data_IF_560217762872
#
_entry.id   IF_560217762872
#
_cell.length_a   1.000
_cell.length_b   1.000
_cell.length_c   1.000
_cell.angle_alpha   90.00
_cell.angle_beta   90.00
_cell.angle_gamma   90.00
#
_symmetry.space_group_name_H-M   'P 1'
#
loop_
_entity.id
_entity.type
_entity.pdbx_description
1 polymer ?
2 polymer ?
3 non-polymer ?
4 water ?
#
# COMPACT_ATOMS: atom_id res chain seq x y z
N UNK A 1 8.39 -6.94 -0.94
CA UNK A 1 8.02 -7.41 -2.35
C UNK A 1 8.94 -8.57 -2.66
N UNK A 2 8.34 -9.70 -3.00
CA UNK A 2 9.06 -10.89 -3.40
C UNK A 2 9.00 -11.04 -4.93
N UNK A 3 10.13 -11.26 -5.57
CA UNK A 3 10.16 -11.44 -7.00
C UNK A 3 10.03 -10.19 -7.81
N UNK A 4 10.26 -9.04 -7.19
CA UNK A 4 10.22 -7.78 -7.88
C UNK A 4 11.60 -7.31 -8.30
N UNK A 5 11.69 -5.99 -8.49
CA UNK A 5 12.91 -5.35 -8.98
C UNK A 5 13.10 -4.03 -8.27
N UNK A 6 14.33 -3.58 -8.27
CA UNK A 6 14.69 -2.27 -7.76
C UNK A 6 14.04 -1.19 -8.62
N UNK A 7 13.15 -0.39 -8.05
CA UNK A 7 12.37 0.65 -8.75
C UNK A 7 13.32 1.64 -9.44
N UNK A 8 14.33 2.11 -8.70
CA UNK A 8 15.12 3.26 -9.06
C UNK A 8 14.69 4.42 -8.18
N UNK A 9 15.65 5.22 -7.77
CA UNK A 9 15.38 6.29 -6.82
C UNK A 9 14.32 7.25 -7.28
N UNK A 10 13.30 7.44 -6.45
CA UNK A 10 12.25 8.40 -6.67
C UNK A 10 11.41 8.19 -7.94
N UNK A 11 11.41 6.96 -8.46
CA UNK A 11 10.58 6.65 -9.61
C UNK A 11 9.14 6.35 -9.23
N UNK A 12 8.84 6.24 -7.94
CA UNK A 12 7.49 6.04 -7.43
C UNK A 12 7.26 7.17 -6.43
N UNK A 13 7.03 8.40 -6.91
CA UNK A 13 7.19 9.56 -6.04
C UNK A 13 6.09 9.77 -5.01
N UNK A 14 5.02 9.01 -5.14
CA UNK A 14 3.89 8.98 -4.20
C UNK A 14 4.07 7.95 -3.10
N UNK A 15 5.07 7.11 -3.17
CA UNK A 15 5.31 6.10 -2.13
C UNK A 15 5.87 6.73 -0.90
N UNK A 16 5.27 6.45 0.25
CA UNK A 16 5.81 6.89 1.53
C UNK A 16 6.16 5.70 2.39
N UNK A 17 7.08 5.94 3.31
CA UNK A 17 7.41 5.01 4.41
C UNK A 17 6.85 5.58 5.69
N UNK A 18 6.09 4.77 6.42
CA UNK A 18 5.64 5.12 7.78
C UNK A 18 6.68 4.59 8.75
N UNK A 19 7.18 5.48 9.59
CA UNK A 19 8.33 5.21 10.46
C UNK A 19 8.00 5.52 11.90
N UNK A 20 8.39 4.52 12.76
CA UNK A 20 8.25 4.68 14.23
C UNK A 20 9.58 4.32 14.87
N UNK A 21 10.68 4.89 14.39
CA UNK A 21 12.00 4.44 14.73
C UNK A 21 12.51 3.29 13.90
N UNK A 22 11.71 2.91 12.89
CA UNK A 22 11.97 1.86 11.92
C UNK A 22 10.83 1.93 10.93
N UNK A 23 11.07 1.46 9.72
CA UNK A 23 10.03 1.34 8.70
C UNK A 23 9.04 0.26 9.12
N UNK A 24 7.75 0.59 9.21
CA UNK A 24 6.79 -0.43 9.56
C UNK A 24 5.69 -0.68 8.55
N UNK A 25 5.44 0.25 7.65
CA UNK A 25 4.42 0.10 6.63
C UNK A 25 4.69 1.12 5.56
N UNK A 26 3.95 0.96 4.45
CA UNK A 26 3.92 1.92 3.40
C UNK A 26 2.67 2.74 3.40
N UNK A 27 2.60 3.68 2.47
CA UNK A 27 1.46 4.54 2.24
C UNK A 27 1.62 5.24 0.91
N UNK A 28 0.57 5.97 0.54
CA UNK A 28 0.49 6.69 -0.73
C UNK A 28 0.10 8.12 -0.49
N UNK A 29 0.85 9.06 -1.03
CA UNK A 29 0.54 10.49 -0.93
C UNK A 29 -0.54 10.84 -1.92
N UNK A 30 -1.67 11.36 -1.46
CA UNK A 30 -2.80 11.69 -2.34
C UNK A 30 -3.02 13.20 -2.54
N UNK A 31 -2.44 14.01 -1.69
CA UNK A 31 -2.30 15.45 -1.90
C UNK A 31 -1.22 15.92 -0.95
N UNK A 32 -0.94 17.22 -0.89
CA UNK A 32 0.19 17.66 -0.12
C UNK A 32 0.07 17.45 1.37
N UNK A 33 -1.13 17.19 1.88
CA UNK A 33 -1.32 17.01 3.30
C UNK A 33 -1.85 15.67 3.74
N UNK A 34 -2.12 14.73 2.84
CA UNK A 34 -2.83 13.49 3.21
C UNK A 34 -2.23 12.29 2.53
N UNK A 35 -2.13 11.23 3.32
CA UNK A 35 -1.63 9.92 2.92
C UNK A 35 -2.70 8.87 3.16
N UNK A 36 -2.83 7.93 2.23
CA UNK A 36 -3.67 6.75 2.37
C UNK A 36 -2.80 5.56 2.72
N UNK A 37 -3.20 4.81 3.74
CA UNK A 37 -2.52 3.57 4.16
C UNK A 37 -3.59 2.56 4.60
N UNK A 38 -3.13 1.50 5.25
CA UNK A 38 -4.03 0.45 5.77
C UNK A 38 -4.39 0.71 7.22
N UNK A 39 -5.64 0.46 7.59
CA UNK A 39 -6.06 0.56 8.99
C UNK A 39 -5.24 -0.30 9.92
N UNK A 40 -4.83 -1.49 9.47
CA UNK A 40 -4.09 -2.38 10.33
C UNK A 40 -2.70 -1.84 10.68
N UNK A 41 -2.26 -0.80 9.98
CA UNK A 41 -1.00 -0.10 10.25
C UNK A 41 -1.09 0.94 11.36
N UNK A 42 -2.29 1.23 11.83
CA UNK A 42 -2.45 2.30 12.81
C UNK A 42 -1.60 2.04 14.05
N UNK A 43 -0.97 3.11 14.54
CA UNK A 43 -0.33 3.13 15.86
C UNK A 43 -0.08 4.59 16.17
N UNK A 44 0.32 4.85 17.41
CA UNK A 44 0.84 6.14 17.81
C UNK A 44 2.24 6.39 17.26
N UNK A 45 2.67 7.63 17.24
CA UNK A 45 4.05 7.95 16.95
C UNK A 45 4.46 7.79 15.52
N UNK A 46 3.58 8.06 14.58
CA UNK A 46 3.91 7.87 13.15
C UNK A 46 4.62 9.10 12.58
N UNK A 47 5.79 8.88 11.96
CA UNK A 47 6.45 9.88 11.16
C UNK A 47 6.36 9.41 9.70
N UNK A 48 5.89 10.30 8.85
CA UNK A 48 5.78 10.00 7.42
C UNK A 48 7.06 10.40 6.75
N UNK A 49 7.63 9.53 5.98
CA UNK A 49 8.88 9.80 5.27
C UNK A 49 8.63 9.73 3.78
N UNK A 50 8.73 10.89 3.15
CA UNK A 50 8.52 11.12 1.72
C UNK A 50 9.83 11.26 1.01
N UNK A 51 9.86 10.99 -0.32
CA UNK A 51 11.07 11.13 -1.08
C UNK A 51 12.13 10.11 -0.82
N UNK A 52 11.78 8.99 -0.20
CA UNK A 52 12.76 7.97 0.16
C UNK A 52 13.11 7.07 -0.96
N UNK A 53 14.37 6.63 -0.99
CA UNK A 53 14.81 5.45 -1.73
C UNK A 53 15.47 4.48 -0.78
N UNK A 54 16.74 4.71 -0.39
CA UNK A 54 17.36 3.95 0.68
C UNK A 54 16.81 4.46 2.03
N UNK A 55 16.03 3.63 2.70
CA UNK A 55 15.41 4.04 3.96
C UNK A 55 16.38 4.07 5.14
N UNK A 56 17.62 3.60 4.94
CA UNK A 56 18.63 3.56 5.99
C UNK A 56 19.68 4.61 5.85
N UNK A 57 19.65 5.41 4.79
CA UNK A 57 20.70 6.44 4.50
C UNK A 57 19.99 7.73 4.13
N UNK A 58 20.49 8.85 4.67
CA UNK A 58 20.03 10.16 4.24
C UNK A 58 20.72 10.54 2.94
N UNK A 59 20.00 10.49 1.82
CA UNK A 59 20.56 10.64 0.48
C UNK A 59 20.29 11.99 -0.16
N UNK A 60 19.36 12.75 0.38
CA UNK A 60 18.84 13.94 -0.23
C UNK A 60 17.45 13.63 -0.75
N UNK A 61 16.64 14.66 -0.81
CA UNK A 61 15.25 14.59 -1.27
C UNK A 61 14.23 14.02 -0.30
N UNK A 62 14.63 13.61 0.89
CA UNK A 62 13.70 13.19 1.90
C UNK A 62 12.98 14.34 2.56
N UNK A 63 11.73 14.13 2.93
CA UNK A 63 10.99 14.99 3.85
C UNK A 63 10.40 14.13 4.90
N UNK A 64 10.67 14.41 6.18
CA UNK A 64 10.13 13.71 7.31
C UNK A 64 9.10 14.63 7.95
N UNK A 65 7.85 14.19 8.05
CA UNK A 65 6.78 15.01 8.58
C UNK A 65 5.95 14.15 9.52
N UNK A 66 5.70 14.64 10.74
CA UNK A 66 4.87 13.90 11.68
C UNK A 66 3.43 13.82 11.21
N UNK A 67 2.81 12.70 11.52
CA UNK A 67 1.36 12.59 11.37
C UNK A 67 0.67 13.47 12.42
N UNK A 68 -0.27 14.28 12.01
CA UNK A 68 -1.11 15.02 12.97
C UNK A 68 -2.47 14.39 13.20
N UNK A 69 -2.99 13.63 12.26
CA UNK A 69 -4.22 12.89 12.41
C UNK A 69 -4.00 11.52 11.79
N UNK A 70 -4.52 10.47 12.40
CA UNK A 70 -4.51 9.11 11.85
C UNK A 70 -5.90 8.58 11.99
N UNK A 71 -6.62 8.44 10.89
CA UNK A 71 -8.03 8.20 10.89
C UNK A 71 -8.32 6.85 10.28
N UNK A 72 -8.56 5.82 11.09
CA UNK A 72 -8.94 4.50 10.66
C UNK A 72 -10.38 4.52 10.23
N UNK A 73 -10.73 3.77 9.23
CA UNK A 73 -12.11 3.68 8.82
C UNK A 73 -12.95 3.22 10.03
N UNK A 74 -14.08 3.88 10.31
CA UNK A 74 -14.88 3.46 11.48
C UNK A 74 -15.37 2.04 11.44
N UNK A 75 -15.52 1.46 10.28
CA UNK A 75 -15.99 0.08 10.14
C UNK A 75 -14.89 -0.94 9.89
N UNK A 76 -13.65 -0.55 10.11
CA UNK A 76 -12.53 -1.50 10.03
C UNK A 76 -12.74 -2.64 11.02
N UNK A 77 -12.58 -3.86 10.54
CA UNK A 77 -12.71 -5.06 11.36
C UNK A 77 -11.34 -5.75 11.38
N UNK A 78 -10.71 -5.78 12.55
CA UNK A 78 -9.36 -6.30 12.67
C UNK A 78 -9.25 -7.82 12.54
N UNK A 79 -10.38 -8.53 12.60
CA UNK A 79 -10.38 -9.97 12.39
C UNK A 79 -10.49 -10.38 10.94
N UNK A 80 -11.32 -9.68 10.17
CA UNK A 80 -11.52 -10.00 8.76
C UNK A 80 -10.73 -9.11 7.83
N UNK A 81 -10.25 -7.98 8.33
CA UNK A 81 -9.57 -6.92 7.58
C UNK A 81 -10.49 -6.21 6.61
N UNK A 82 -11.79 -6.40 6.75
CA UNK A 82 -12.71 -5.58 5.95
C UNK A 82 -12.53 -4.08 6.30
N UNK A 83 -12.63 -3.23 5.29
CA UNK A 83 -12.42 -1.81 5.43
C UNK A 83 -11.03 -1.47 5.95
N UNK A 84 -10.03 -2.09 5.35
CA UNK A 84 -8.63 -1.89 5.76
C UNK A 84 -8.04 -0.66 5.10
N UNK A 85 -8.42 0.51 5.60
CA UNK A 85 -8.00 1.78 5.06
C UNK A 85 -7.90 2.80 6.20
N UNK A 86 -6.92 3.66 6.09
CA UNK A 86 -6.66 4.73 7.04
C UNK A 86 -6.16 5.94 6.28
N UNK A 87 -6.56 7.11 6.75
CA UNK A 87 -6.03 8.38 6.28
C UNK A 87 -5.13 9.01 7.32
N UNK A 88 -4.00 9.53 6.87
CA UNK A 88 -3.06 10.24 7.72
C UNK A 88 -2.95 11.64 7.20
N UNK A 89 -3.20 12.59 8.10
CA UNK A 89 -2.94 14.02 7.79
C UNK A 89 -1.55 14.40 8.29
N UNK A 90 -0.80 15.08 7.47
CA UNK A 90 0.53 15.53 7.78
C UNK A 90 0.48 16.80 8.61
N UNK A 91 1.38 16.94 9.56
CA UNK A 91 1.39 18.15 10.40
C UNK A 91 1.60 19.44 9.62
N UNK A 92 2.44 19.36 8.59
CA UNK A 92 2.66 20.42 7.62
C UNK A 92 2.58 19.83 6.22
N UNK A 93 2.24 20.66 5.25
CA UNK A 93 2.15 20.18 3.88
C UNK A 93 3.53 19.81 3.37
N UNK A 94 3.57 18.72 2.64
CA UNK A 94 4.79 18.35 1.93
C UNK A 94 5.04 19.31 0.80
N UNK A 95 6.31 19.47 0.45
CA UNK A 95 6.72 20.25 -0.73
C UNK A 95 6.70 19.33 -1.92
N UNK A 96 5.83 19.57 -2.87
CA UNK A 96 5.71 18.70 -4.03
C UNK A 96 6.62 19.19 -5.15
N UNK A 97 7.22 18.19 -5.80
CA UNK A 97 8.34 18.31 -6.75
C UNK A 97 8.44 16.98 -7.60
N UNK A 98 9.40 16.78 -8.50
CA UNK A 98 9.38 15.53 -9.32
C UNK A 98 9.54 14.27 -8.47
N UNK A 99 10.20 14.40 -7.32
CA UNK A 99 10.51 13.25 -6.47
C UNK A 99 9.50 12.99 -5.36
N UNK A 100 8.63 13.97 -5.11
CA UNK A 100 7.58 13.86 -4.12
C UNK A 100 6.32 14.39 -4.80
N UNK A 101 5.40 13.49 -5.08
CA UNK A 101 4.24 13.81 -5.89
C UNK A 101 3.06 12.99 -5.47
N UNK A 102 1.87 13.53 -5.62
CA UNK A 102 0.67 12.79 -5.31
C UNK A 102 0.23 11.84 -6.41
N UNK A 103 -0.55 10.85 -6.03
CA UNK A 103 -1.21 9.92 -6.92
C UNK A 103 -2.69 10.18 -6.89
N UNK A 104 -3.32 10.11 -8.08
CA UNK A 104 -4.75 10.32 -8.22
C UNK A 104 -5.56 9.16 -7.66
N UNK A 105 -6.72 9.48 -7.09
CA UNK A 105 -7.70 8.51 -6.73
C UNK A 105 -8.50 8.06 -7.95
N UNK A 106 -9.05 6.86 -7.92
CA UNK A 106 -9.82 6.36 -9.05
C UNK A 106 -11.13 7.08 -9.23
N UNK A 107 -11.59 7.12 -10.46
CA UNK A 107 -12.92 7.59 -10.79
C UNK A 107 -13.86 6.42 -11.01
N UNK A 108 -13.34 5.20 -11.34
CA UNK A 108 -14.07 3.93 -11.45
C UNK A 108 -13.15 2.81 -11.05
N UNK A 109 -13.75 1.68 -10.79
CA UNK A 109 -13.01 0.51 -10.38
C UNK A 109 -12.27 -0.09 -11.56
N UNK A 110 -11.24 -0.85 -11.26
CA UNK A 110 -10.43 -1.53 -12.25
C UNK A 110 -10.97 -2.94 -12.50
N UNK A 111 -10.78 -3.40 -13.70
CA UNK A 111 -11.32 -4.69 -14.09
C UNK A 111 -10.27 -5.79 -13.92
N UNK A 112 -10.68 -7.15 -13.88
CA UNK A 112 -9.78 -8.25 -13.95
C UNK A 112 -8.88 -8.08 -15.16
N UNK A 113 -7.60 -8.39 -14.94
CA UNK A 113 -6.57 -8.34 -15.94
C UNK A 113 -5.83 -7.04 -16.04
N UNK A 114 -6.32 -6.00 -15.37
CA UNK A 114 -5.64 -4.72 -15.40
C UNK A 114 -4.26 -4.88 -14.74
N UNK A 115 -3.23 -4.34 -15.36
CA UNK A 115 -1.88 -4.40 -14.85
C UNK A 115 -1.61 -3.24 -13.91
N UNK A 116 -0.97 -3.54 -12.78
CA UNK A 116 -0.72 -2.55 -11.73
C UNK A 116 0.73 -2.60 -11.33
N UNK A 117 1.14 -1.57 -10.61
CA UNK A 117 2.46 -1.50 -10.00
C UNK A 117 2.28 -1.48 -8.48
N UNK A 118 2.93 -2.41 -7.83
CA UNK A 118 2.87 -2.57 -6.38
C UNK A 118 4.29 -2.30 -5.87
N UNK A 119 4.46 -1.56 -4.78
CA UNK A 119 5.79 -1.18 -4.32
C UNK A 119 5.91 -1.16 -2.82
N UNK A 120 7.13 -1.31 -2.33
CA UNK A 120 7.38 -1.21 -0.90
C UNK A 120 8.76 -1.67 -0.51
N UNK A 121 9.01 -1.55 0.78
CA UNK A 121 10.25 -1.94 1.45
C UNK A 121 10.06 -3.17 2.32
N UNK A 122 9.06 -3.99 2.00
CA UNK A 122 8.82 -5.20 2.75
C UNK A 122 9.75 -6.35 2.43
N UNK A 123 9.49 -7.46 3.09
CA UNK A 123 10.31 -8.69 2.96
C UNK A 123 10.39 -9.09 1.50
N UNK A 124 11.59 -9.51 1.05
CA UNK A 124 11.87 -9.97 -0.29
C UNK A 124 11.99 -11.48 -0.40
N UNK A 125 11.76 -12.20 0.70
CA UNK A 125 11.80 -13.68 0.69
C UNK A 125 10.47 -14.32 0.99
N UNK A 126 10.20 -15.42 0.28
CA UNK A 126 8.98 -16.21 0.46
C UNK A 126 9.12 -17.17 1.65
N UNK A 127 10.36 -17.51 1.97
CA UNK A 127 10.70 -18.30 3.16
C UNK A 127 11.83 -17.57 3.87
N UNK A 128 11.60 -17.26 5.14
CA UNK A 128 12.55 -16.49 5.91
C UNK A 128 12.37 -15.02 5.63
N UNK A 129 13.40 -14.24 5.95
CA UNK A 129 13.28 -12.80 5.88
C UNK A 129 14.52 -12.12 5.37
N UNK A 130 14.31 -11.12 4.53
CA UNK A 130 15.32 -10.18 4.09
C UNK A 130 14.64 -8.87 3.77
N UNK A 131 15.06 -7.79 4.41
CA UNK A 131 14.44 -6.49 4.20
C UNK A 131 15.40 -5.62 3.42
N UNK A 132 14.91 -5.00 2.36
CA UNK A 132 15.77 -4.23 1.46
C UNK A 132 16.07 -2.84 1.98
N UNK A 133 17.17 -2.27 1.54
CA UNK A 133 17.43 -0.86 1.73
C UNK A 133 16.62 0.04 0.81
N UNK A 134 16.55 -0.35 -0.46
CA UNK A 134 15.92 0.48 -1.46
C UNK A 134 14.54 -0.03 -1.83
N UNK A 135 13.78 0.85 -2.47
CA UNK A 135 12.38 0.52 -2.80
C UNK A 135 12.32 -0.54 -3.89
N UNK A 136 11.41 -1.49 -3.73
CA UNK A 136 11.17 -2.54 -4.70
C UNK A 136 9.79 -2.38 -5.29
N UNK A 137 9.67 -2.89 -6.52
CA UNK A 137 8.48 -2.76 -7.38
C UNK A 137 8.13 -4.12 -7.94
N UNK A 138 6.84 -4.30 -8.24
CA UNK A 138 6.33 -5.50 -8.91
C UNK A 138 5.19 -5.11 -9.80
N UNK A 139 5.22 -5.58 -11.04
CA UNK A 139 4.08 -5.45 -11.94
C UNK A 139 3.21 -6.68 -11.76
N UNK A 140 1.91 -6.47 -11.56
CA UNK A 140 0.98 -7.56 -11.25
C UNK A 140 -0.39 -7.26 -11.76
N UNK A 141 -1.09 -8.27 -12.25
CA UNK A 141 -2.47 -8.07 -12.68
C UNK A 141 -3.50 -8.31 -11.60
N UNK A 142 -4.63 -7.62 -11.74
CA UNK A 142 -5.83 -7.89 -10.92
C UNK A 142 -6.46 -9.19 -11.38
N UNK A 143 -6.79 -10.06 -10.44
CA UNK A 143 -7.39 -11.33 -10.74
C UNK A 143 -8.90 -11.24 -10.80
N UNK A 144 -9.54 -12.23 -11.43
CA UNK A 144 -10.98 -12.31 -11.44
C UNK A 144 -11.55 -12.52 -10.04
N UNK A 145 -12.82 -12.11 -9.87
CA UNK A 145 -13.51 -12.34 -8.59
C UNK A 145 -13.72 -13.81 -8.29
N UNK A 146 -13.85 -14.65 -9.33
CA UNK A 146 -13.96 -16.08 -9.11
C UNK A 146 -12.65 -16.68 -8.66
N UNK A 147 -11.53 -16.27 -9.27
CA UNK A 147 -10.25 -16.78 -8.86
C UNK A 147 -9.88 -16.32 -7.44
N UNK A 148 -10.22 -15.08 -7.09
CA UNK A 148 -9.97 -14.59 -5.78
C UNK A 148 -10.73 -15.34 -4.68
N UNK A 149 -11.99 -15.64 -4.95
CA UNK A 149 -12.82 -16.39 -4.02
C UNK A 149 -12.45 -17.85 -3.92
N UNK A 150 -11.95 -18.43 -5.01
CA UNK A 150 -11.43 -19.81 -4.99
C UNK A 150 -10.19 -19.89 -4.13
N UNK A 151 -9.34 -18.87 -4.20
CA UNK A 151 -8.13 -18.88 -3.41
C UNK A 151 -8.39 -18.66 -1.92
N UNK A 152 -9.37 -17.85 -1.60
CA UNK A 152 -9.65 -17.45 -0.23
C UNK A 152 -11.16 -17.56 0.08
N UNK A 153 -11.72 -18.78 0.08
CA UNK A 153 -13.15 -18.93 0.27
C UNK A 153 -13.59 -18.42 1.61
N UNK A 154 -14.69 -17.67 1.58
CA UNK A 154 -15.27 -17.09 2.78
C UNK A 154 -14.56 -15.87 3.32
N UNK A 155 -13.49 -15.39 2.66
CA UNK A 155 -12.65 -14.33 3.23
C UNK A 155 -12.59 -13.05 2.43
N UNK A 156 -13.12 -13.06 1.21
CA UNK A 156 -13.06 -11.91 0.31
C UNK A 156 -14.38 -11.16 0.35
N UNK A 157 -14.31 -9.91 0.83
CA UNK A 157 -15.48 -9.05 0.85
C UNK A 157 -15.53 -8.23 -0.42
N UNK A 158 -16.61 -7.47 -0.60
CA UNK A 158 -16.70 -6.54 -1.71
C UNK A 158 -15.69 -5.41 -1.68
N UNK A 159 -15.01 -5.23 -0.54
CA UNK A 159 -13.99 -4.19 -0.38
C UNK A 159 -12.58 -4.69 -0.55
N UNK A 160 -12.42 -5.84 -1.18
CA UNK A 160 -11.15 -6.46 -1.43
C UNK A 160 -11.02 -6.93 -2.86
N UNK A 161 -9.80 -7.02 -3.37
CA UNK A 161 -9.52 -7.74 -4.61
C UNK A 161 -8.18 -8.45 -4.49
N UNK A 162 -7.94 -9.43 -5.33
CA UNK A 162 -6.70 -10.10 -5.42
C UNK A 162 -5.91 -9.63 -6.60
N UNK A 163 -4.58 -9.63 -6.47
CA UNK A 163 -3.68 -9.34 -7.59
C UNK A 163 -2.45 -10.15 -7.41
N UNK A 164 -1.81 -10.47 -8.53
CA UNK A 164 -0.57 -11.22 -8.51
C UNK A 164 -0.60 -12.45 -9.39
N UNK A 165 -0.02 -13.54 -8.86
CA UNK A 165 0.42 -14.66 -9.67
C UNK A 165 0.15 -15.96 -8.95
N UNK A 166 -0.65 -16.84 -9.50
CA UNK A 166 -1.01 -18.06 -8.85
C UNK A 166 0.10 -19.09 -8.88
N UNK A 167 1.11 -18.92 -9.74
CA UNK A 167 2.23 -19.85 -9.86
C UNK A 167 3.27 -19.70 -8.79
N UNK A 168 3.16 -18.67 -7.97
CA UNK A 168 4.11 -18.41 -6.90
C UNK A 168 5.25 -17.54 -7.37
N UNK A 169 5.98 -17.00 -6.40
CA UNK A 169 7.25 -16.35 -6.67
C UNK A 169 7.23 -14.83 -6.78
N UNK A 170 6.05 -14.23 -6.91
CA UNK A 170 5.92 -12.78 -7.14
C UNK A 170 4.74 -12.26 -6.33
N UNK A 171 5.00 -11.43 -5.33
CA UNK A 171 3.93 -10.97 -4.43
C UNK A 171 4.39 -9.80 -3.58
N UNK A 172 3.45 -9.15 -2.91
CA UNK A 172 3.78 -8.28 -1.76
C UNK A 172 3.94 -9.11 -0.50
N UNK A 173 4.43 -8.51 0.57
CA UNK A 173 4.75 -9.26 1.77
C UNK A 173 4.70 -8.36 2.99
N UNK A 174 4.96 -8.92 4.16
CA UNK A 174 5.07 -8.13 5.38
C UNK A 174 6.05 -6.99 5.17
N UNK A 175 5.67 -5.83 5.68
CA UNK A 175 6.42 -4.59 5.50
C UNK A 175 5.95 -3.75 4.32
N UNK A 176 5.18 -4.36 3.41
CA UNK A 176 4.57 -3.65 2.26
C UNK A 176 3.21 -3.12 2.57
N UNK A 177 2.58 -3.60 3.66
CA UNK A 177 1.22 -3.22 4.01
C UNK A 177 1.04 -1.74 4.04
N UNK A 178 -0.12 -1.31 3.57
CA UNK A 178 -0.44 0.09 3.47
C UNK A 178 -0.01 0.75 2.21
N UNK A 179 0.91 0.13 1.48
CA UNK A 179 1.42 0.74 0.26
C UNK A 179 0.54 0.60 -0.94
N UNK A 180 0.98 1.22 -2.03
CA UNK A 180 0.13 1.40 -3.19
C UNK A 180 0.06 0.22 -4.14
N UNK A 181 -1.12 0.13 -4.77
CA UNK A 181 -1.35 -0.64 -6.00
C UNK A 181 -1.90 0.37 -6.99
N UNK A 182 -1.09 0.73 -7.98
CA UNK A 182 -1.43 1.79 -8.93
C UNK A 182 -1.62 1.18 -10.30
N UNK A 183 -2.73 1.53 -10.92
CA UNK A 183 -3.11 0.97 -12.22
C UNK A 183 -3.51 2.12 -13.12
N UNK A 184 -2.83 2.28 -14.25
CA UNK A 184 -3.11 3.40 -15.14
C UNK A 184 -3.18 4.76 -14.44
N UNK A 185 -2.23 4.98 -13.53
CA UNK A 185 -2.16 6.27 -12.90
C UNK A 185 -3.10 6.56 -11.76
N UNK A 186 -3.84 5.54 -11.33
CA UNK A 186 -4.81 5.67 -10.26
C UNK A 186 -4.47 4.69 -9.12
N UNK A 187 -4.67 5.17 -7.89
CA UNK A 187 -4.51 4.28 -6.70
C UNK A 187 -5.74 3.40 -6.53
N UNK A 188 -5.65 2.17 -7.03
CA UNK A 188 -6.77 1.23 -6.95
C UNK A 188 -6.70 0.33 -5.73
N UNK A 189 -5.53 0.12 -5.16
CA UNK A 189 -5.43 -0.79 -4.04
C UNK A 189 -4.48 -0.32 -2.98
N UNK A 190 -4.64 -0.95 -1.81
CA UNK A 190 -3.75 -0.83 -0.65
C UNK A 190 -3.33 -2.21 -0.26
N UNK A 191 -2.02 -2.44 -0.09
CA UNK A 191 -1.50 -3.73 0.37
C UNK A 191 -2.14 -4.05 1.71
N UNK A 192 -2.84 -5.19 1.78
CA UNK A 192 -3.62 -5.56 2.97
C UNK A 192 -3.22 -6.88 3.60
N UNK A 193 -3.40 -8.01 2.94
CA UNK A 193 -3.14 -9.28 3.58
C UNK A 193 -2.93 -10.38 2.54
N UNK A 194 -2.57 -11.56 3.04
CA UNK A 194 -2.47 -12.75 2.20
C UNK A 194 -2.10 -13.93 3.07
N UNK A 195 -2.14 -15.13 2.50
CA UNK A 195 -1.67 -16.31 3.22
C UNK A 195 -0.25 -16.60 2.81
N UNK A 196 0.78 -16.46 3.76
CA UNK A 196 2.18 -16.48 3.37
C UNK A 196 2.52 -15.36 2.42
N UNK A 197 3.60 -15.49 1.70
CA UNK A 197 3.86 -14.55 0.59
C UNK A 197 4.47 -15.34 -0.55
N UNK A 198 3.99 -15.02 -1.74
CA UNK A 198 4.49 -15.57 -2.96
C UNK A 198 4.30 -17.08 -3.02
N UNK A 199 3.30 -17.59 -2.30
CA UNK A 199 2.99 -19.01 -2.33
C UNK A 199 2.03 -19.33 -3.45
N UNK A 200 2.18 -20.53 -3.98
CA UNK A 200 1.28 -20.99 -5.04
C UNK A 200 -0.18 -20.91 -4.60
N UNK A 201 -1.02 -20.40 -5.47
CA UNK A 201 -2.45 -20.34 -5.25
C UNK A 201 -2.89 -19.42 -4.13
N UNK A 202 -2.01 -18.52 -3.68
CA UNK A 202 -2.33 -17.64 -2.53
C UNK A 202 -1.83 -16.23 -2.94
N UNK A 203 -2.59 -15.54 -3.78
CA UNK A 203 -2.21 -14.22 -4.26
C UNK A 203 -2.39 -13.18 -3.16
N UNK A 204 -1.90 -11.99 -3.39
CA UNK A 204 -2.17 -10.91 -2.47
C UNK A 204 -3.57 -10.42 -2.49
N UNK A 205 -4.03 -9.91 -1.33
CA UNK A 205 -5.35 -9.33 -1.15
C UNK A 205 -5.14 -7.84 -0.79
N UNK A 206 -5.91 -7.01 -1.46
CA UNK A 206 -5.77 -5.56 -1.48
C UNK A 206 -7.09 -4.87 -1.19
N UNK A 207 -7.04 -3.77 -0.43
CA UNK A 207 -8.24 -2.99 -0.18
C UNK A 207 -8.60 -2.33 -1.47
N UNK A 208 -9.90 -2.36 -1.78
CA UNK A 208 -10.44 -1.84 -3.05
C UNK A 208 -10.76 -0.36 -2.91
N UNK A 209 -9.81 0.51 -3.26
CA UNK A 209 -9.85 1.91 -2.98
C UNK A 209 -11.03 2.61 -3.66
N UNK A 210 -11.42 2.14 -4.85
CA UNK A 210 -12.55 2.80 -5.53
C UNK A 210 -13.84 2.85 -4.72
N UNK A 211 -14.01 1.92 -3.80
CA UNK A 211 -15.18 1.89 -2.94
C UNK A 211 -15.16 2.98 -1.89
N UNK A 212 -14.02 3.61 -1.67
CA UNK A 212 -13.80 4.56 -0.61
C UNK A 212 -13.57 5.97 -1.06
N UNK A 213 -13.66 6.27 -2.35
CA UNK A 213 -13.31 7.59 -2.83
C UNK A 213 -14.20 8.64 -2.18
N UNK A 214 -15.50 8.40 -2.10
CA UNK A 214 -16.36 9.39 -1.44
C UNK A 214 -16.06 9.54 0.05
N UNK A 215 -15.77 8.43 0.75
CA UNK A 215 -15.40 8.49 2.17
C UNK A 215 -14.08 9.28 2.35
N UNK A 216 -13.11 9.07 1.48
CA UNK A 216 -11.88 9.83 1.55
C UNK A 216 -12.13 11.28 1.37
N UNK A 217 -12.87 11.65 0.31
CA UNK A 217 -13.10 13.04 0.04
C UNK A 217 -13.84 13.72 1.19
N UNK A 218 -14.87 13.07 1.72
CA UNK A 218 -15.71 13.65 2.80
C UNK A 218 -14.88 13.80 4.09
N UNK A 219 -14.00 12.83 4.36
CA UNK A 219 -13.20 12.84 5.56
C UNK A 219 -12.14 13.93 5.47
N UNK A 220 -11.48 14.05 4.33
CA UNK A 220 -10.53 15.14 4.15
C UNK A 220 -11.21 16.51 4.26
N UNK A 221 -12.39 16.65 3.67
CA UNK A 221 -13.10 17.95 3.67
C UNK A 221 -13.49 18.39 5.08
N UNK A 222 -13.74 17.45 5.97
CA UNK A 222 -14.21 17.75 7.32
C UNK A 222 -13.06 17.81 8.35
N UNK A 223 -11.83 17.56 7.93
CA UNK A 223 -10.65 17.54 8.79
C UNK A 223 -9.56 18.48 8.34
N UNK B 1 -3.44 -16.94 6.84
CA UNK B 1 -3.71 -15.55 6.45
C UNK B 1 -3.13 -14.63 7.50
N UNK B 2 -2.45 -13.59 7.08
CA UNK B 2 -1.81 -12.64 7.97
C UNK B 2 -1.78 -11.27 7.29
N UNK B 3 -1.87 -10.22 8.08
CA UNK B 3 -1.71 -8.87 7.53
C UNK B 3 -0.32 -8.68 6.95
N UNK B 4 -0.21 -7.86 5.94
CA UNK B 4 1.07 -7.53 5.28
C UNK B 4 1.47 -6.08 5.46
X LIG C 1 16.85 7.87 2.70
#
# INVERSE_FOLDING_TARGET
IVGGYTCGANTVPYQVSLNSGYHFCGGSLINSQWVVSAAHCYKSGIQVRLGEDNINVVEGNEQFISASKSIVHPSYNSNTLNNDIMLIKLKSAASLNSRVASISLPTSCASAGTQCLISGWGNTKSSGTSYPDVLKCLKAPILSDSSCKSAYPGQITSNMFCAGYLEGGKDSCQGDSGGPVVCSGKLQGIVSWGSGCAQKNKPGVYTKVCNYVSWIKQTIASN
XAPX
CA CA
#
